data_IF_385835663870
#
_entry.id   IF_385835663870
#
_cell.length_a   1.000
_cell.length_b   1.000
_cell.length_c   1.000
_cell.angle_alpha   90.00
_cell.angle_beta   90.00
_cell.angle_gamma   90.00
#
_symmetry.space_group_name_H-M   'P 1'
#
loop_
_entity.id
_entity.type
_entity.pdbx_description
1 polymer ?
#
# COMPACT_ATOMS: atom_id res chain seq x y z
N UNK A 1 -9.25 20.90 22.46
CA UNK A 1 -8.56 19.87 21.99
C UNK A 1 -7.61 19.10 22.14
N UNK A 2 -7.48 17.98 22.45
CA UNK A 2 -6.67 16.73 23.25
C UNK A 2 -5.40 17.02 22.12
N UNK A 3 -4.43 16.93 22.86
CA UNK A 3 -3.06 17.23 21.81
C UNK A 3 -2.64 16.24 21.74
N UNK A 4 -1.78 16.39 20.28
CA UNK A 4 -1.13 15.25 19.51
C UNK A 4 -1.52 14.02 20.23
N UNK A 5 0.02 13.96 21.65
CA UNK A 5 0.52 12.99 22.50
C UNK A 5 -0.65 12.19 22.75
N UNK A 6 -1.99 12.76 23.20
CA UNK A 6 -2.69 12.29 23.66
C UNK A 6 -4.06 11.13 22.74
N UNK A 7 -3.82 11.64 21.64
CA UNK A 7 -4.65 10.66 20.40
C UNK A 7 -3.71 9.70 20.05
N UNK A 8 -2.15 10.34 19.75
CA UNK A 8 -1.67 8.61 20.01
C UNK A 8 -1.00 7.75 20.60
N UNK A 9 -1.43 8.52 21.92
CA UNK A 9 -1.41 7.65 23.43
C UNK A 9 0.35 7.60 23.43
N UNK A 10 1.37 8.51 23.24
CA UNK A 10 2.48 8.59 23.19
C UNK A 10 3.08 10.15 23.83
N UNK A 11 3.94 10.23 24.79
CA UNK A 11 4.22 11.18 25.24
C UNK A 11 5.79 10.87 24.95
N UNK A 12 6.46 12.55 24.11
CA UNK A 12 7.88 12.43 24.15
C UNK A 12 8.31 13.01 24.87
N UNK A 13 9.44 12.44 25.36
CA UNK A 13 10.03 12.67 25.91
C UNK A 13 11.39 13.97 25.73
N UNK A 14 11.31 13.93 24.06
CA UNK A 14 12.53 14.83 23.36
C UNK A 14 11.80 15.70 22.53
N UNK A 15 10.51 16.77 23.52
CA UNK A 15 10.15 17.59 22.39
C UNK A 15 9.93 17.96 21.36
N UNK A 16 11.74 18.62 20.77
CA UNK A 16 12.02 19.02 19.99
C UNK A 16 11.69 17.90 18.67
N UNK A 17 11.76 16.98 18.65
CA UNK A 17 11.67 15.22 17.92
C UNK A 17 10.28 15.71 17.21
N UNK A 18 9.13 15.92 18.43
CA UNK A 18 7.84 15.94 17.85
C UNK A 18 7.91 17.59 16.86
N UNK A 19 8.45 18.71 17.29
CA UNK A 19 8.00 19.57 16.85
C UNK A 19 8.97 19.51 15.32
N UNK A 20 10.16 19.20 15.11
CA UNK A 20 10.31 18.76 14.26
C UNK A 20 9.97 17.67 13.14
N UNK A 21 9.32 16.79 13.67
CA UNK A 21 8.34 15.81 12.93
C UNK A 21 7.30 16.77 12.32
N UNK A 22 6.53 17.60 12.77
CA UNK A 22 5.52 18.78 12.48
C UNK A 22 6.13 19.94 11.41
N UNK A 23 7.83 20.14 11.30
CA UNK A 23 8.21 20.91 10.92
C UNK A 23 8.08 20.80 9.19
N UNK A 24 6.89 21.23 8.48
CA UNK A 24 6.91 21.42 6.65
C UNK A 24 8.12 21.98 6.46
N UNK A 25 8.43 21.51 5.38
CA UNK A 25 9.93 21.99 4.95
C UNK A 25 9.19 23.55 4.06
N UNK A 26 8.22 24.24 4.01
CA UNK A 26 8.04 25.15 3.58
C UNK A 26 8.26 26.51 4.70
N UNK A 27 7.95 25.97 5.69
CA UNK A 27 8.30 27.02 7.09
C UNK A 27 9.61 27.06 7.50
N UNK A 28 10.37 25.50 7.68
CA UNK A 28 11.93 25.92 7.24
C UNK A 28 12.55 26.66 6.71
N UNK A 29 12.28 26.95 5.16
CA UNK A 29 12.53 27.19 3.94
C UNK A 29 12.07 29.07 4.50
N UNK A 30 10.98 29.30 4.61
CA UNK A 30 10.60 30.79 5.46
C UNK A 30 11.01 31.17 6.39
N UNK A 31 11.46 30.46 7.39
CA UNK A 31 12.24 30.86 8.49
C UNK A 31 13.52 30.68 8.53
N UNK A 32 14.18 30.08 7.36
CA UNK A 32 15.51 30.57 7.41
C UNK A 32 16.89 28.91 8.25
N UNK A 33 15.89 28.49 8.91
CA UNK A 33 16.15 27.66 9.64
C UNK A 33 16.14 26.22 8.96
N UNK A 34 16.60 26.23 7.94
CA UNK A 34 16.62 25.24 6.61
C UNK A 34 17.39 23.62 7.42
N UNK A 35 17.68 23.32 8.28
CA UNK A 35 18.05 22.31 8.75
C UNK A 35 17.19 21.72 9.66
N UNK A 36 15.70 22.16 10.66
CA UNK A 36 14.65 21.58 11.20
C UNK A 36 13.74 21.81 9.92
N UNK A 37 13.32 20.54 9.23
CA UNK A 37 12.28 20.02 9.25
C UNK A 37 12.24 18.63 8.93
N UNK A 38 10.70 18.34 8.29
CA UNK A 38 10.53 16.79 9.13
C UNK A 38 10.83 15.62 8.13
N UNK A 39 11.58 15.89 6.69
CA UNK A 39 12.28 15.24 5.53
C UNK A 39 13.02 14.12 6.27
N UNK A 40 14.12 14.31 7.29
CA UNK A 40 15.08 13.41 7.71
C UNK A 40 13.99 12.23 8.58
N UNK A 41 12.98 13.02 9.20
CA UNK A 41 12.01 11.97 10.17
C UNK A 41 11.42 10.92 9.25
N UNK A 42 11.00 11.63 8.03
CA UNK A 42 10.15 10.86 6.89
C UNK A 42 10.89 9.76 6.34
N UNK A 43 12.42 10.38 5.84
CA UNK A 43 13.17 9.08 5.50
C UNK A 43 13.07 7.75 6.47
N UNK A 44 13.67 8.33 7.84
CA UNK A 44 13.51 7.34 8.82
C UNK A 44 12.18 6.81 9.14
N UNK A 45 11.27 7.12 9.30
CA UNK A 45 9.75 6.75 9.67
C UNK A 45 9.23 5.78 8.41
N UNK A 46 9.20 5.76 7.39
CA UNK A 46 9.11 5.00 5.93
C UNK A 46 9.67 3.72 6.11
N UNK A 47 11.10 3.58 6.50
CA UNK A 47 11.79 2.19 6.52
C UNK A 47 11.53 1.81 7.76
N UNK A 48 10.88 2.14 9.16
CA UNK A 48 10.84 1.83 10.59
C UNK A 48 8.98 1.01 9.96
N UNK A 49 8.48 1.97 9.47
CA UNK A 49 6.65 1.61 9.35
C UNK A 49 6.99 -0.01 8.00
N UNK A 50 7.74 0.59 7.05
CA UNK A 50 8.10 -0.77 6.22
C UNK A 50 8.24 -2.06 6.99
N UNK A 51 9.26 -1.94 7.65
CA UNK A 51 9.81 -3.22 8.87
C UNK A 51 8.50 -3.72 9.20
N UNK A 52 7.96 -2.78 10.55
CA UNK A 52 6.81 -2.95 11.07
C UNK A 52 5.37 -4.01 10.62
N UNK A 53 5.21 -3.50 9.07
CA UNK A 53 3.89 -3.79 8.34
C UNK A 53 4.66 -4.60 7.97
N UNK A 54 5.36 -5.16 7.27
CA UNK A 54 6.21 -6.56 6.48
C UNK A 54 6.28 -7.43 7.44
N UNK A 55 6.90 -6.95 8.95
CA UNK A 55 6.59 -8.50 9.70
C UNK A 55 5.85 -8.76 10.66
N UNK A 56 4.38 -7.79 10.58
CA UNK A 56 3.18 -7.69 10.92
C UNK A 56 2.60 -8.94 9.82
N UNK A 57 2.80 -8.47 8.45
CA UNK A 57 1.92 -9.25 7.38
C UNK A 57 2.74 -10.61 7.49
N UNK A 58 3.89 -10.98 7.55
CA UNK A 58 4.79 -12.15 7.49
C UNK A 58 3.84 -12.96 8.63
N UNK A 59 3.98 -13.11 9.73
CA UNK A 59 3.26 -13.31 10.99
C UNK A 59 1.63 -13.47 10.54
N UNK A 60 1.51 -12.62 9.99
CA UNK A 60 -0.45 -12.36 9.88
C UNK A 60 -0.94 -13.87 8.60
N UNK A 61 0.18 -13.81 7.73
CA UNK A 61 0.07 -14.47 6.75
C UNK A 61 1.04 -15.69 6.38
N UNK A 62 0.87 -16.73 7.04
CA UNK A 62 2.19 -17.44 6.81
C UNK A 62 2.00 -18.33 5.80
N UNK A 63 1.16 -18.57 4.88
CA UNK A 63 0.91 -19.40 3.38
C UNK A 63 0.66 -18.28 2.78
N UNK A 64 0.79 -16.83 2.91
CA UNK A 64 0.95 -15.82 1.29
C UNK A 64 2.64 -16.17 0.44
N UNK A 65 2.30 -15.58 -0.50
CA UNK A 65 3.57 -15.94 -1.31
C UNK A 65 3.96 -14.55 -1.12
N UNK A 66 5.08 -14.34 -1.18
CA UNK A 66 5.95 -13.07 -1.24
C UNK A 66 5.53 -11.63 -1.82
N UNK A 67 5.15 -12.37 -3.52
CA UNK A 67 4.46 -11.17 -4.57
C UNK A 67 3.12 -10.73 -3.53
N UNK A 68 2.21 -11.57 -3.02
CA UNK A 68 0.82 -11.19 -2.52
C UNK A 68 1.39 -10.29 -1.08
N UNK A 69 2.56 -11.13 -0.01
CA UNK A 69 3.13 -9.80 1.16
C UNK A 69 3.33 -8.16 0.47
N UNK A 70 3.89 -8.51 -0.18
CA UNK A 70 4.01 -6.97 -1.23
C UNK A 70 3.21 -6.46 -1.68
N UNK A 71 2.28 -7.31 -2.38
CA UNK A 71 0.72 -5.99 -2.69
C UNK A 71 -0.24 -5.93 -1.20
N UNK A 72 0.36 -6.51 -0.52
CA UNK A 72 -0.50 -6.17 0.37
C UNK A 72 -0.11 -4.90 1.66
N UNK A 73 1.59 -4.88 1.54
CA UNK A 73 2.17 -3.94 1.88
C UNK A 73 2.35 -2.73 1.52
N UNK A 74 2.50 -2.56 0.16
CA UNK A 74 2.01 -1.52 -1.08
C UNK A 74 0.99 -1.09 -0.04
N UNK A 75 -0.74 -1.52 -0.01
CA UNK A 75 -2.01 -0.90 -0.14
C UNK A 75 -1.70 -0.57 1.69
N UNK A 76 -0.93 -0.81 2.51
CA UNK A 76 -0.87 -0.26 3.75
C UNK A 76 -0.40 1.05 4.03
N UNK A 77 0.97 0.83 3.61
CA UNK A 77 1.94 1.56 3.22
C UNK A 77 1.79 2.87 1.82
N UNK A 78 0.73 2.94 1.36
CA UNK A 78 0.36 3.85 0.35
C UNK A 78 0.46 5.20 0.99
N UNK A 79 0.71 6.17 0.11
CA UNK A 79 0.54 7.47 0.33
C UNK A 79 -1.09 8.05 0.88
N UNK A 80 -2.09 7.28 0.09
CA UNK A 80 -3.53 7.63 0.42
C UNK A 80 -3.64 6.87 1.94
N UNK A 81 -3.36 5.58 2.13
CA UNK A 81 -3.69 4.85 3.33
C UNK A 81 -2.35 5.49 4.26
N UNK A 82 -1.69 6.39 4.40
CA UNK A 82 -0.99 6.87 5.27
C UNK A 82 -1.54 8.57 5.49
N UNK A 83 -2.17 8.75 4.95
CA UNK A 83 -2.95 10.02 4.89
C UNK A 83 -4.31 10.32 5.55
N UNK A 84 -4.68 8.78 5.31
CA UNK A 84 -5.68 8.27 5.74
C UNK A 84 -5.90 8.07 7.16
N UNK A 85 -4.84 7.71 7.91
CA UNK A 85 -4.31 7.31 9.07
C UNK A 85 -3.91 8.65 9.81
N UNK A 86 -3.20 9.73 9.60
CA UNK A 86 -3.06 10.79 9.94
C UNK A 86 -4.32 11.92 9.87
N UNK A 87 -5.64 11.63 9.37
CA UNK A 87 -6.82 12.32 9.33
C UNK A 87 -7.20 11.69 10.45
N UNK A 88 -6.67 10.59 10.47
CA UNK A 88 -7.84 9.61 11.47
C UNK A 88 -7.09 10.58 13.28
N UNK A 89 -5.88 10.68 13.73
CA UNK A 89 -5.47 11.44 14.61
C UNK A 89 -5.19 12.61 14.41
N UNK A 90 -5.82 13.34 13.30
CA UNK A 90 -6.20 14.86 13.37
C UNK A 90 -4.74 15.43 13.30
N UNK A 91 -3.79 14.74 12.36
CA UNK A 91 -2.54 15.03 12.38
C UNK A 91 -2.18 16.48 12.18
N UNK A 92 -3.18 16.20 10.84
CA UNK A 92 -3.16 17.77 9.69
C UNK A 92 -3.23 19.03 10.67
N UNK A 93 -3.68 19.16 12.13
CA UNK A 93 -4.14 20.74 12.95
C UNK A 93 -2.39 21.01 13.33
N UNK A 94 -1.66 19.74 13.43
CA UNK A 94 -0.78 20.41 14.27
C UNK A 94 0.71 20.82 13.04
N UNK A 95 1.01 20.47 11.72
CA UNK A 95 1.47 20.20 11.26
C UNK A 95 2.38 21.84 11.14
N UNK A 96 3.16 22.39 11.38
CA UNK A 96 3.64 24.11 11.00
C UNK A 96 3.91 24.18 9.31
N UNK A 97 3.12 25.14 8.80
CA UNK A 97 3.45 25.00 7.37
C UNK A 97 3.81 26.30 7.16
N UNK A 98 4.68 27.02 6.18
CA UNK A 98 4.95 27.98 5.62
C UNK A 98 3.73 28.89 4.98
N UNK A 99 3.37 30.14 4.94
CA UNK A 99 2.33 30.92 4.71
C UNK A 99 1.82 30.68 3.52
N UNK A 100 3.08 29.88 2.45
CA UNK A 100 2.57 29.96 0.92
C UNK A 100 1.73 28.77 1.20
N UNK A 101 2.73 27.67 1.89
CA UNK A 101 1.81 25.99 1.72
C UNK A 101 0.25 26.23 2.26
N UNK A 102 -0.11 26.96 3.40
CA UNK A 102 -1.06 27.18 4.23
C UNK A 102 -1.85 27.48 3.61
N UNK A 103 -1.72 28.94 2.93
CA UNK A 103 -3.04 29.54 1.78
C UNK A 103 -3.77 27.89 0.78
N UNK A 104 -2.31 27.72 -0.15
CA UNK A 104 -2.70 26.67 -1.05
C UNK A 104 -3.27 25.42 -0.58
N UNK A 105 -3.79 25.16 0.82
CA UNK A 105 -4.39 24.18 1.65
C UNK A 105 -3.86 22.91 1.84
N UNK A 106 -2.21 23.16 1.84
CA UNK A 106 -1.09 21.96 1.79
C UNK A 106 -1.46 20.94 3.35
N UNK A 107 -2.22 21.58 4.11
CA UNK A 107 -2.42 21.29 6.01
C UNK A 107 -3.50 19.94 5.40
N UNK A 108 -4.18 19.95 4.50
CA UNK A 108 -4.85 18.97 3.91
C UNK A 108 -4.43 17.86 2.46
N UNK A 109 -3.37 17.92 2.41
CA UNK A 109 -2.66 18.01 0.91
C UNK A 109 -2.42 16.29 1.05
N UNK A 110 -2.94 15.00 0.55
CA UNK A 110 -2.13 13.95 0.71
C UNK A 110 -0.92 13.63 1.12
N UNK A 111 -0.12 14.12 0.37
CA UNK A 111 1.28 14.03 0.81
C UNK A 111 2.10 14.61 1.97
N UNK A 112 1.30 15.51 1.97
CA UNK A 112 2.00 16.63 3.54
C UNK A 112 1.68 15.73 4.81
N UNK A 113 0.34 15.07 4.66
CA UNK A 113 -0.41 13.88 5.70
C UNK A 113 0.65 13.18 5.83
N UNK A 114 0.84 12.18 4.95
CA UNK A 114 1.44 11.13 4.37
C UNK A 114 3.23 11.81 5.21
N UNK A 115 3.59 12.53 4.69
CA UNK A 115 5.14 12.62 4.67
C UNK A 115 5.07 13.04 6.54
N UNK A 116 4.29 13.62 6.70
CA UNK A 116 3.90 14.06 8.05
C UNK A 116 3.66 13.02 9.21
N UNK A 117 3.27 11.69 8.69
CA UNK A 117 2.82 10.38 9.51
C UNK A 117 4.49 9.72 9.16
N UNK A 118 4.78 9.98 8.12
CA UNK A 118 5.94 8.77 8.55
C UNK A 118 6.96 9.64 9.50
N UNK A 119 7.46 10.97 9.74
CA UNK A 119 8.18 11.57 10.05
C UNK A 119 7.50 11.54 11.69
N UNK A 120 6.26 11.26 12.22
CA UNK A 120 5.89 11.04 13.79
C UNK A 120 6.50 9.56 13.56
N UNK A 121 6.40 8.80 13.01
CA UNK A 121 6.68 7.43 13.12
C UNK A 121 8.14 7.65 13.23
N UNK A 122 8.90 8.11 12.59
CA UNK A 122 10.67 8.38 12.91
C UNK A 122 11.00 9.03 13.86
N UNK A 123 10.21 9.98 14.33
CA UNK A 123 10.29 10.72 15.67
C UNK A 123 10.12 9.99 16.78
N UNK A 124 8.92 9.25 17.23
CA UNK A 124 8.64 8.45 18.20
C UNK A 124 9.97 7.04 18.13
N UNK A 125 10.22 6.30 17.26
CA UNK A 125 11.43 5.51 17.16
C UNK A 125 12.76 5.93 17.60
N UNK A 126 13.04 7.43 17.36
CA UNK A 126 14.35 7.88 17.66
C UNK A 126 14.23 8.18 19.36
N UNK A 127 12.71 8.74 19.84
CA UNK A 127 12.62 9.13 21.45
C UNK A 127 12.64 8.32 22.11
N UNK A 128 11.79 6.93 21.75
CA UNK A 128 12.17 5.72 22.22
C UNK A 128 12.80 3.96 21.45
N UNK A 129 11.91 3.58 21.20
CA UNK A 129 12.46 2.36 20.46
C UNK A 129 12.01 1.51 19.73
N UNK A 130 12.28 0.58 18.90
CA UNK A 130 11.58 0.22 17.79
C UNK A 130 10.08 -0.54 18.07
N UNK A 131 10.25 -1.42 19.11
CA UNK A 131 8.77 -1.65 19.72
C UNK A 131 8.16 -0.56 20.28
N UNK A 132 7.93 0.31 20.81
CA UNK A 132 6.98 1.37 20.61
C UNK A 132 6.78 1.92 19.81
N UNK A 133 7.79 1.73 18.88
CA UNK A 133 6.92 2.35 17.20
C UNK A 133 6.05 1.34 16.80
N UNK A 134 6.32 0.39 17.04
CA UNK A 134 5.22 -1.16 16.63
C UNK A 134 4.01 -0.92 17.22
N UNK A 135 3.98 -0.88 18.44
CA UNK A 135 3.19 -0.51 19.20
C UNK A 135 1.68 0.67 18.78
N UNK A 136 2.47 1.80 18.41
CA UNK A 136 1.52 2.77 17.58
C UNK A 136 1.32 2.82 16.30
N UNK A 137 2.55 2.03 15.78
CA UNK A 137 1.64 1.89 14.01
C UNK A 137 0.73 0.93 14.28
N UNK A 138 0.71 -0.64 14.81
CA UNK A 138 -0.37 -1.58 15.06
C UNK A 138 -1.54 -1.27 15.36
N UNK A 139 -1.36 -0.43 16.46
CA UNK A 139 -2.87 0.26 16.99
C UNK A 139 -3.56 1.44 15.87
N UNK A 140 -2.47 1.96 15.19
CA UNK A 140 -3.50 3.24 14.55
C UNK A 140 -3.95 2.75 13.27
N UNK A 141 -2.89 1.14 12.65
CA UNK A 141 -3.61 0.22 11.13
C UNK A 141 -4.50 -0.42 11.57
N UNK A 142 -5.19 -1.16 13.18
CA UNK A 142 -5.57 -2.21 13.41
C UNK A 142 -6.76 -2.49 12.54
N UNK A 143 -7.70 -1.83 12.14
CA UNK A 143 -8.50 -1.42 11.17
C UNK A 143 -8.33 -1.90 9.91
N UNK A 144 -7.72 -1.26 9.25
CA UNK A 144 -6.83 -1.57 8.24
C UNK A 144 -6.09 -3.07 7.78
N UNK A 145 -5.67 -3.61 8.63
CA UNK A 145 -4.83 -5.08 9.05
C UNK A 145 -6.21 -5.77 9.48
N UNK A 146 -7.00 -5.60 10.36
CA UNK A 146 -8.39 -6.78 10.73
C UNK A 146 -9.29 -6.72 9.23
N UNK A 147 -9.15 -5.77 8.34
CA UNK A 147 -10.06 -6.66 7.71
C UNK A 147 -9.33 -7.08 6.76
N UNK A 148 -8.32 -7.34 6.50
CA UNK A 148 -7.19 -8.37 5.79
C UNK A 148 -7.67 -9.29 5.80
N UNK A 149 -8.28 -10.34 4.92
CA UNK A 149 -8.56 -12.04 4.94
C UNK A 149 -7.03 -12.38 4.01
N UNK A 150 -6.96 -13.58 4.73
CA UNK A 150 -5.95 -14.80 4.05
C UNK A 150 -7.12 -15.00 2.69
N UNK A 151 -6.52 -14.90 1.43
CA UNK A 151 -7.23 -14.98 0.43
C UNK A 151 -8.42 -14.17 -0.19
N UNK A 152 -8.16 -13.16 0.37
CA UNK A 152 -8.87 -11.99 -0.57
C UNK A 152 -7.47 -11.51 -2.03
N UNK A 153 -6.93 -12.36 -1.99
CA UNK A 153 -6.07 -12.13 -3.55
C UNK A 153 -7.26 -11.15 -4.29
N UNK A 154 -6.77 -10.43 -4.71
CA UNK A 154 -7.12 -9.95 -6.10
C UNK A 154 -6.07 -10.69 -7.16
N UNK A 155 -6.93 -12.11 -7.16
CA UNK A 155 -5.94 -13.09 -7.84
C UNK A 155 -5.51 -12.87 -9.04
N UNK A 156 -4.40 -12.66 -9.29
CA UNK A 156 -3.52 -12.17 -10.45
C UNK A 156 -3.56 -13.65 -11.28
N UNK A 157 -4.51 -14.29 -11.46
CA UNK A 157 -4.11 -15.90 -12.35
C UNK A 157 -3.40 -15.75 -13.40
N UNK A 158 -3.46 -13.80 -14.15
CA UNK A 158 -2.58 -14.01 -15.69
C UNK A 158 -0.92 -13.86 -15.01
N UNK A 159 -0.36 -13.25 -14.13
CA UNK A 159 0.57 -13.05 -13.90
C UNK A 159 0.98 -14.44 -13.33
N UNK A 160 0.30 -15.09 -12.14
CA UNK A 160 0.47 -16.60 -11.82
C UNK A 160 0.93 -17.86 -13.34
N UNK A 161 0.03 -17.73 -13.81
CA UNK A 161 0.24 -18.44 -15.06
C UNK A 161 1.39 -18.05 -16.01
N UNK A 162 2.03 -16.81 -15.65
CA UNK A 162 3.06 -16.18 -16.27
C UNK A 162 4.33 -16.69 -16.49
N UNK A 163 4.33 -17.01 -14.78
CA UNK A 163 5.51 -17.37 -13.87
C UNK A 163 5.62 -18.83 -13.84
N UNK A 164 4.52 -19.60 -14.13
CA UNK A 164 4.56 -20.58 -14.05
C UNK A 164 5.27 -21.16 -15.15
N UNK A 165 4.44 -20.76 -16.79
CA UNK A 165 5.15 -21.12 -17.98
C UNK A 165 6.33 -20.41 -17.88
N UNK A 166 6.66 -19.72 -17.71
CA UNK A 166 8.29 -18.94 -18.15
C UNK A 166 9.33 -19.51 -17.74
N UNK A 167 8.90 -20.28 -15.85
CA UNK A 167 9.74 -21.16 -15.59
C UNK A 167 10.33 -22.52 -16.58
N UNK A 168 9.33 -22.82 -17.24
CA UNK A 168 9.49 -24.07 -18.30
C UNK A 168 10.28 -23.17 -19.45
N UNK A 169 9.51 -22.38 -20.39
CA UNK A 169 9.94 -21.91 -21.84
C UNK A 169 9.65 -20.07 -21.21
N UNK A 170 10.69 -19.46 -22.03
CA UNK A 170 10.83 -17.83 -22.37
C UNK A 170 9.55 -17.38 -22.43
N UNK A 171 8.62 -17.90 -23.54
CA UNK A 171 7.19 -17.46 -24.22
C UNK A 171 6.72 -16.72 -22.91
N UNK A 172 5.38 -15.91 -23.46
CA UNK A 172 4.49 -15.43 -22.54
C UNK A 172 3.27 -15.60 -22.91
N UNK A 173 2.01 -16.43 -22.38
CA UNK A 173 1.00 -17.04 -22.79
C UNK A 173 0.35 -15.47 -23.33
N UNK A 174 -0.64 -15.99 -24.29
CA UNK A 174 -1.51 -15.60 -24.97
C UNK A 174 -2.72 -15.23 -24.95
N UNK A 175 -3.37 -14.09 -25.43
CA UNK A 175 -4.80 -13.97 -24.67
C UNK A 175 -5.44 -13.48 -25.73
N UNK A 176 -6.84 -14.22 -25.71
CA UNK A 176 -7.61 -13.23 -26.98
C UNK A 176 -8.86 -13.69 -26.71
N UNK A 177 -9.91 -12.50 -27.06
CA UNK A 177 -11.27 -12.49 -26.96
C UNK A 177 -11.42 -12.97 -28.42
N UNK A 178 -12.75 -14.37 -27.98
CA UNK A 178 -13.15 -14.97 -28.82
C UNK A 178 -14.24 -14.90 -29.27
N UNK A 179 -15.26 -14.34 -28.72
CA UNK A 179 -16.91 -13.84 -28.18
C UNK A 179 -17.13 -12.97 -27.65
N UNK A 180 -17.90 -11.84 -27.97
CA UNK A 180 -18.46 -10.90 -27.18
C UNK A 180 -20.28 -10.72 -27.11
N UNK A 181 -21.33 -11.30 -26.30
CA UNK A 181 -22.32 -11.22 -26.52
C UNK A 181 -23.03 -10.42 -25.52
N UNK A 182 -24.44 -10.29 -26.02
CA UNK A 182 -25.65 -9.37 -25.10
C UNK A 182 -25.26 -7.98 -25.01
N UNK A 183 -26.49 -7.04 -24.37
CA UNK A 183 -26.61 -6.00 -24.09
C UNK A 183 -25.56 -5.13 -23.99
N UNK A 184 -25.23 -3.74 -24.19
CA UNK A 184 -23.84 -3.38 -23.70
C UNK A 184 -24.32 -3.19 -22.12
N UNK A 185 -25.35 -3.27 -21.18
CA UNK A 185 -25.46 -3.28 -19.73
C UNK A 185 -25.34 -4.58 -18.85
N UNK A 186 -24.99 -5.50 -20.64
CA UNK A 186 -25.09 -7.40 -19.54
C UNK A 186 -24.10 -7.30 -20.47
N UNK A 187 -23.34 -6.98 -21.43
CA UNK A 187 -22.11 -7.62 -22.04
C UNK A 187 -21.12 -8.97 -21.46
N UNK A 188 -21.46 -10.16 -22.03
CA UNK A 188 -20.06 -11.04 -21.42
C UNK A 188 -19.22 -11.26 -22.44
N UNK A 189 -18.16 -11.23 -22.03
CA UNK A 189 -16.63 -11.09 -23.25
C UNK A 189 -16.46 -12.62 -22.85
N UNK A 190 -15.82 -13.64 -23.55
CA UNK A 190 -14.98 -14.76 -23.49
C UNK A 190 -13.53 -14.84 -24.57
N UNK A 191 -13.15 -15.49 -23.24
CA UNK A 191 -11.37 -15.20 -23.76
C UNK A 191 -10.67 -16.57 -23.98
N UNK A 192 -9.75 -16.73 -24.88
CA UNK A 192 -8.97 -17.99 -24.60
C UNK A 192 -7.55 -17.36 -24.44
N UNK A 193 -6.82 -18.83 -23.33
CA UNK A 193 -5.72 -18.25 -23.49
C UNK A 193 -4.63 -19.93 -24.22
N UNK A 194 -3.19 -19.43 -24.47
CA UNK A 194 -2.75 -20.19 -25.43
C UNK A 194 -1.41 -19.59 -25.07
N UNK A 195 -0.44 -20.99 -25.29
CA UNK A 195 1.06 -20.72 -24.60
C UNK A 195 1.27 -22.11 -25.45
N UNK A 196 2.72 -22.00 -26.90
CA UNK A 196 3.81 -21.99 -27.80
C UNK A 196 2.16 -23.13 -28.94
N UNK A 197 1.22 -22.21 -28.92
CA UNK A 197 0.52 -22.53 -29.90
C UNK A 197 -0.47 -23.06 -29.62
N UNK A 198 -0.66 -23.90 -28.12
CA UNK A 198 -1.34 -24.53 -27.74
C UNK A 198 -2.68 -23.87 -26.89
N UNK A 199 -4.34 -24.14 -26.84
CA UNK A 199 -4.49 -23.79 -26.14
C UNK A 199 -4.79 -24.27 -24.72
N UNK A 200 -4.86 -23.54 -23.53
CA UNK A 200 -4.84 -24.16 -22.41
C UNK A 200 -5.94 -23.84 -21.35
N UNK A 201 -6.95 -22.89 -22.02
CA UNK A 201 -8.07 -22.91 -21.31
C UNK A 201 -9.10 -21.35 -21.82
N UNK A 202 -10.39 -21.25 -21.54
CA UNK A 202 -10.66 -20.58 -21.92
C UNK A 202 -11.85 -19.88 -21.01
N UNK A 203 -12.30 -18.16 -20.62
CA UNK A 203 -12.96 -17.91 -19.62
C UNK A 203 -13.83 -16.70 -19.97
N UNK A 204 -15.07 -16.77 -19.14
CA UNK A 204 -16.20 -15.80 -19.31
C UNK A 204 -16.10 -14.67 -18.29
N UNK A 205 -16.13 -13.28 -18.60
CA UNK A 205 -16.59 -11.98 -17.92
C UNK A 205 -17.33 -11.21 -18.60
N UNK A 206 -17.53 -10.13 -17.50
CA UNK A 206 -18.38 -9.17 -17.66
C UNK A 206 -17.36 -7.98 -17.89
N UNK A 207 -15.89 -8.34 -18.57
CA UNK A 207 -15.06 -7.17 -18.70
C UNK A 207 -14.16 -8.43 -19.70
N UNK A 208 -13.42 -7.78 -20.77
CA UNK A 208 -12.32 -7.82 -21.30
C UNK A 208 -11.24 -8.80 -20.32
N UNK A 209 -11.04 -7.88 -19.12
CA UNK A 209 -9.62 -8.09 -18.26
C UNK A 209 -10.31 -9.18 -17.36
N UNK A 210 -11.33 -9.23 -17.20
CA UNK A 210 -12.09 -10.36 -16.24
C UNK A 210 -11.88 -11.98 -17.02
N UNK A 211 -12.76 -11.83 -18.32
CA UNK A 211 -12.99 -13.37 -18.80
C UNK A 211 -11.17 -13.50 -19.28
N UNK A 212 -10.24 -12.68 -19.37
CA UNK A 212 -8.75 -13.12 -19.60
C UNK A 212 -8.30 -13.70 -17.89
N UNK A 213 -8.71 -13.56 -17.02
CA UNK A 213 -8.08 -13.83 -15.84
C UNK A 213 -9.01 -14.89 -15.07
N UNK A 214 -10.17 -15.18 -15.95
CA UNK A 214 -11.11 -16.61 -15.50
C UNK A 214 -10.42 -17.32 -16.44
N UNK A 215 -10.02 -17.33 -17.62
CA UNK A 215 -9.20 -17.88 -18.54
C UNK A 215 -7.62 -18.40 -18.29
N UNK A 216 -7.16 -17.34 -17.61
CA UNK A 216 -6.15 -17.98 -16.61
C UNK A 216 -6.06 -19.04 -15.57
N UNK A 217 -7.15 -18.06 -14.52
CA UNK A 217 -7.54 -19.74 -13.27
C UNK A 217 -7.95 -20.91 -13.78
N UNK A 218 -8.90 -21.27 -15.01
CA UNK A 218 -8.82 -22.17 -15.68
C UNK A 218 -7.77 -23.08 -16.13
N UNK A 219 -6.99 -22.33 -16.12
CA UNK A 219 -5.58 -22.89 -16.97
C UNK A 219 -5.15 -23.52 -16.14
N UNK A 220 -4.67 -22.66 -15.09
CA UNK A 220 -4.03 -23.01 -13.63
C UNK A 220 -4.11 -24.00 -13.02
N UNK A 221 -5.49 -24.21 -13.09
CA UNK A 221 -6.45 -25.49 -12.28
C UNK A 221 -6.19 -26.81 -13.77
N UNK A 222 -6.28 -26.51 -14.89
CA UNK A 222 -6.09 -27.49 -15.86
C UNK A 222 -4.42 -28.55 -15.91
N UNK A 223 -3.65 -27.52 -15.61
CA UNK A 223 -2.41 -27.69 -15.93
C UNK A 223 -1.37 -28.19 -16.94
N UNK A 224 -2.65 -28.11 -18.11
CA UNK A 224 -2.23 -28.75 -19.27
C UNK A 224 -0.66 -28.69 -20.47
N UNK A 225 -0.41 -27.81 -19.53
CA UNK A 225 1.05 -27.97 -20.21
C UNK A 225 2.31 -28.81 -19.82
N UNK A 226 1.96 -29.69 -18.08
CA UNK A 226 2.87 -30.45 -17.66
C UNK A 226 2.69 -31.93 -18.54
N UNK A 227 2.17 -31.86 -19.73
CA UNK A 227 1.97 -33.12 -20.43
C UNK A 227 3.08 -32.66 -22.29
#
# INVERSE_FOLDING_TARGET
>A
MLPLESRIHYKFRNSLLLAEALTHPSLAYESQHRNFDNQRLEFLGDAVLQLIVTEELFRRFPGATEGHLTKLRSRVVSRRALAKFAMAIHLGEYILLGKGEESTGGRRRLSTLADAFESLIGAVFLDSDVDMARELVLRLLEDELGNMEEGTEEMNPKGELQECLQAIHPQAPMYRIISESGPDHRRVFQAEVSWRGKVLASGKGKSKKEAEARAALEALRARLWDV
#
